data_IF_273037653568
#
_entry.id   IF_273037653568
#
_cell.length_a   1.000
_cell.length_b   1.000
_cell.length_c   1.000
_cell.angle_alpha   90.00
_cell.angle_beta   90.00
_cell.angle_gamma   90.00
#
_symmetry.space_group_name_H-M   'P 1'
#
loop_
_entity.id
_entity.type
_entity.pdbx_description
1 polymer ?
#
# COMPACT_ATOMS: atom_id res chain seq x y z
N UNK A 1 15.19 11.16 2.29
CA UNK A 1 15.21 9.60 2.53
C UNK A 1 14.48 9.32 4.00
N UNK A 2 15.27 10.05 5.10
CA UNK A 2 14.61 10.52 6.63
C UNK A 2 13.59 10.79 6.86
N UNK A 3 13.09 11.57 6.00
CA UNK A 3 11.85 12.70 5.83
C UNK A 3 10.64 11.99 5.00
N UNK A 4 11.12 10.71 4.09
CA UNK A 4 9.63 9.98 3.67
C UNK A 4 9.28 9.28 4.28
N UNK A 5 10.12 8.19 4.97
CA UNK A 5 10.80 7.45 5.70
C UNK A 5 9.58 7.98 7.41
N UNK A 6 9.71 9.50 7.86
CA UNK A 6 9.08 9.42 8.68
C UNK A 6 7.53 10.02 8.30
N UNK A 7 7.09 10.62 7.29
CA UNK A 7 5.85 10.87 6.61
C UNK A 7 4.89 9.16 6.37
N UNK A 8 5.87 8.24 5.81
CA UNK A 8 4.94 6.95 6.01
C UNK A 8 4.87 6.45 7.32
N UNK A 9 5.62 6.78 8.49
CA UNK A 9 5.65 6.57 9.68
C UNK A 9 4.10 7.48 10.67
N UNK A 10 3.94 8.34 9.83
CA UNK A 10 2.97 9.21 10.81
C UNK A 10 1.51 8.82 9.69
N UNK A 11 1.69 8.78 8.59
CA UNK A 11 -0.21 8.25 7.64
C UNK A 11 0.01 6.65 8.51
N UNK A 12 0.79 5.77 8.45
CA UNK A 12 0.59 4.31 9.25
C UNK A 12 -0.23 4.52 10.74
N UNK A 13 0.51 5.46 11.30
CA UNK A 13 -0.54 6.00 12.80
C UNK A 13 -1.49 6.79 12.61
N UNK A 14 -2.01 7.18 11.43
CA UNK A 14 -3.25 8.05 11.39
C UNK A 14 -4.35 7.07 10.33
N UNK A 15 -3.43 6.02 9.75
CA UNK A 15 -4.67 4.81 9.48
C UNK A 15 -5.35 3.94 10.26
N UNK A 16 -4.45 3.70 11.11
CA UNK A 16 -5.27 3.05 12.56
C UNK A 16 -6.33 3.67 13.18
N UNK A 17 -6.27 5.31 13.18
CA UNK A 17 -7.45 5.75 13.62
C UNK A 17 -8.42 6.18 12.83
N UNK A 18 -8.85 5.73 11.64
CA UNK A 18 -9.43 6.24 10.47
C UNK A 18 -10.59 5.27 10.55
N UNK A 19 -12.09 6.02 11.17
CA UNK A 19 -13.35 4.87 10.81
C UNK A 19 -13.82 4.49 9.50
N UNK A 20 -14.16 5.53 9.22
CA UNK A 20 -14.60 6.07 7.58
C UNK A 20 -13.89 4.93 6.32
N UNK A 21 -14.07 4.52 5.62
CA UNK A 21 -13.93 3.72 4.89
C UNK A 21 -13.58 4.52 3.31
N UNK A 22 -14.03 5.22 2.97
CA UNK A 22 -13.36 6.42 1.69
C UNK A 22 -11.92 7.47 2.59
N UNK A 23 -12.04 7.46 4.13
CA UNK A 23 -10.77 8.06 4.46
C UNK A 23 -9.45 7.03 4.31
N UNK A 24 -9.66 5.94 4.60
CA UNK A 24 -9.00 4.91 4.60
C UNK A 24 -8.28 4.77 3.62
N UNK A 25 -8.80 4.22 2.27
CA UNK A 25 -8.59 4.34 1.04
C UNK A 25 -7.69 5.67 0.46
N UNK A 26 -8.31 6.84 0.61
CA UNK A 26 -7.11 7.88 0.93
C UNK A 26 -5.86 7.87 1.19
N UNK A 27 -5.70 7.80 2.39
CA UNK A 27 -4.32 7.64 2.82
C UNK A 27 -3.78 6.36 2.91
N UNK A 28 -4.45 5.06 2.15
CA UNK A 28 -3.46 4.16 1.73
C UNK A 28 -2.91 4.82 -0.09
N UNK A 29 -3.55 5.27 -0.82
CA UNK A 29 -2.75 5.82 -2.30
C UNK A 29 -2.18 6.78 -1.24
N UNK A 30 -1.83 7.96 -1.08
CA UNK A 30 -1.08 8.42 0.10
C UNK A 30 0.49 7.81 0.46
N UNK A 31 -0.17 6.75 1.29
CA UNK A 31 0.73 5.81 1.86
C UNK A 31 2.17 4.95 0.72
N UNK A 32 1.27 4.39 -0.19
CA UNK A 32 1.48 3.60 -1.29
C UNK A 32 2.80 4.54 -2.39
N UNK A 33 2.06 5.87 -2.35
CA UNK A 33 3.21 6.82 -3.13
C UNK A 33 4.55 7.04 -2.63
N UNK A 34 4.57 7.42 -1.13
CA UNK A 34 5.33 7.61 -0.26
C UNK A 34 6.54 6.11 -0.47
N UNK A 35 6.16 5.35 -0.48
CA UNK A 35 6.58 3.87 -0.12
C UNK A 35 7.49 3.48 -1.73
N UNK A 36 6.75 4.03 -2.53
CA UNK A 36 7.26 4.28 -4.10
C UNK A 36 8.15 4.71 -4.28
N UNK A 37 8.51 6.29 -3.51
CA UNK A 37 9.41 7.28 -3.61
C UNK A 37 10.61 7.01 -2.72
N UNK A 38 10.23 6.08 -1.73
CA UNK A 38 11.22 5.56 -1.06
C UNK A 38 12.10 4.29 -1.36
N UNK A 39 11.45 3.60 -2.10
CA UNK A 39 11.75 2.51 -2.96
C UNK A 39 13.05 3.21 -4.01
N UNK A 40 12.35 3.37 -4.60
CA UNK A 40 12.82 4.82 -5.96
C UNK A 40 14.27 5.28 -5.36
N UNK A 41 14.36 5.70 -4.04
CA UNK A 41 15.42 6.39 -3.34
C UNK A 41 16.66 5.48 -3.32
N UNK A 42 16.02 4.27 -2.68
CA UNK A 42 17.09 2.73 -2.31
C UNK A 42 17.63 2.20 -3.34
N UNK A 43 16.82 2.00 -4.26
CA UNK A 43 17.20 0.83 -5.60
C UNK A 43 17.66 1.57 -6.52
N UNK A 44 18.79 1.32 -7.18
CA UNK A 44 19.49 1.88 -8.44
C UNK A 44 18.78 1.93 -9.74
N UNK A 45 17.33 0.92 -9.67
CA UNK A 45 16.91 0.53 -10.85
C UNK A 45 15.32 1.34 -10.47
N UNK A 46 14.85 2.15 -11.36
CA UNK A 46 13.58 2.76 -10.88
C UNK A 46 12.32 1.47 -11.47
N UNK A 47 12.79 0.17 -12.25
CA UNK A 47 11.83 -0.56 -12.66
C UNK A 47 11.14 -1.22 -11.28
N UNK A 48 11.39 -1.98 -10.57
CA UNK A 48 10.80 -1.92 -9.48
C UNK A 48 9.58 -1.52 -8.47
N UNK A 49 9.98 -0.57 -8.34
CA UNK A 49 9.02 1.39 -8.19
C UNK A 49 8.09 1.31 -9.06
N UNK A 50 8.11 1.23 -10.19
CA UNK A 50 7.05 1.33 -11.38
C UNK A 50 6.44 0.11 -11.39
N UNK A 51 6.96 -1.00 -11.14
CA UNK A 51 6.07 -2.36 -11.57
C UNK A 51 4.98 -1.87 -9.76
N UNK A 52 5.62 -1.67 -8.19
CA UNK A 52 4.79 -1.69 -7.07
C UNK A 52 3.57 -0.49 -7.16
N UNK A 53 3.90 0.29 -7.82
CA UNK A 53 3.36 1.69 -8.45
C UNK A 53 2.10 1.14 -9.09
N UNK A 54 2.23 0.32 -9.93
CA UNK A 54 1.04 0.01 -10.74
C UNK A 54 0.16 -0.96 -10.15
N UNK A 55 0.91 -2.04 -9.85
CA UNK A 55 0.00 -3.20 -9.38
C UNK A 55 -0.99 -2.21 -8.15
N UNK A 56 -0.31 -1.81 -6.74
CA UNK A 56 -1.10 -1.24 -5.57
C UNK A 56 -2.32 -0.03 -6.75
N UNK A 57 -2.32 0.61 -7.57
CA UNK A 57 -3.03 1.77 -8.02
C UNK A 57 -4.10 0.61 -8.55
N UNK A 58 -4.00 -0.44 -9.36
CA UNK A 58 -5.19 -1.21 -10.13
C UNK A 58 -5.94 -1.49 -8.52
N UNK A 59 -5.03 -2.53 -8.02
CA UNK A 59 -5.61 -3.07 -6.92
C UNK A 59 -6.56 -1.94 -6.28
N UNK A 60 -6.26 -0.70 -5.83
CA UNK A 60 -7.29 0.04 -4.74
C UNK A 60 -8.30 0.75 -5.63
N UNK A 61 -8.11 0.81 -7.10
CA UNK A 61 -9.56 1.25 -7.75
C UNK A 61 -10.32 0.09 -7.63
N UNK A 62 -10.14 -0.88 -8.23
CA UNK A 62 -11.27 -2.11 -7.45
C UNK A 62 -11.93 -1.75 -6.34
N UNK A 63 -11.10 -1.66 -5.37
CA UNK A 63 -11.19 -1.77 -4.09
C UNK A 63 -12.44 -0.71 -3.87
N UNK A 64 -12.18 0.90 -4.36
CA UNK A 64 -12.82 2.21 -4.48
C UNK A 64 -14.13 1.62 -4.63
N UNK A 65 -14.41 0.66 -6.38
CA UNK A 65 -15.40 0.53 -6.81
C UNK A 65 -16.43 -0.65 -6.03
N UNK A 66 -16.13 -1.79 -5.26
CA UNK A 66 -16.44 -2.13 -4.26
C UNK A 66 -17.28 -1.67 -3.13
N UNK A 67 -16.72 -0.57 -2.34
CA UNK A 67 -16.69 0.39 -1.28
C UNK A 67 -17.73 1.08 -1.66
N UNK A 68 -17.67 1.96 -2.76
CA UNK A 68 -19.38 2.80 -2.97
C UNK A 68 -20.33 2.00 -3.54
N UNK A 69 -20.37 0.67 -3.94
CA UNK A 69 -21.18 -0.21 -4.21
C UNK A 69 -21.96 -0.91 -3.59
N UNK A 70 -20.99 -0.65 -1.92
CA UNK A 70 -21.95 -1.96 -1.41
C UNK A 70 -22.18 -0.60 0.08
N UNK A 71 -21.63 0.43 0.33
CA UNK A 71 -21.67 1.51 1.09
C UNK A 71 -23.01 2.40 0.67
N UNK A 72 -24.12 2.20 1.72
CA UNK A 72 -24.72 3.55 1.65
C UNK A 72 -23.90 5.03 1.64
N UNK A 73 -24.19 6.22 0.99
CA UNK A 73 -23.55 7.23 0.40
C UNK A 73 -23.25 8.38 1.67
N UNK A 74 -23.23 8.23 2.57
CA UNK A 74 -22.98 8.31 3.91
C UNK A 74 -21.97 9.61 3.89
N UNK A 75 -22.73 10.97 4.62
CA UNK A 75 -21.34 12.16 4.03
C UNK A 75 -20.63 11.97 4.81
N UNK A 76 -19.42 12.36 4.26
CA UNK A 76 -18.15 12.02 4.86
C UNK A 76 -17.73 13.62 5.48
N UNK A 77 -17.91 13.18 7.04
CA UNK A 77 -17.51 13.75 8.83
C UNK A 77 -15.95 13.46 9.03
N UNK A 78 -15.31 14.56 8.68
CA UNK A 78 -13.94 14.65 9.70
C UNK A 78 -13.80 14.59 10.51
N UNK A 79 -14.09 13.93 11.82
CA UNK A 79 -14.46 14.24 12.98
C UNK A 79 -12.34 14.15 13.42
N UNK A 80 -12.02 14.92 13.16
CA UNK A 80 -10.17 15.09 13.76
C UNK A 80 -10.19 15.33 15.11
N UNK A 81 -10.62 14.01 15.59
CA UNK A 81 -10.21 13.82 17.30
C UNK A 81 -8.62 14.53 17.25
N UNK A 82 -8.70 15.06 18.83
CA UNK A 82 -7.64 15.46 19.32
C UNK A 82 -6.67 14.18 19.05
N UNK A 83 -6.81 12.94 19.23
CA UNK A 83 -5.54 12.04 19.13
C UNK A 83 -4.72 12.34 17.70
N UNK A 84 -5.66 12.84 17.15
CA UNK A 84 -4.73 13.07 15.69
C UNK A 84 -3.99 14.21 15.96
N UNK A 85 -4.16 15.11 16.82
CA UNK A 85 -2.83 16.11 16.87
C UNK A 85 -1.92 16.00 17.47
N UNK A 86 -1.82 15.16 18.67
CA UNK A 86 -0.91 14.47 19.42
C UNK A 86 -0.09 13.40 18.24
N UNK A 87 -0.37 12.72 17.29
CA UNK A 87 -0.13 11.66 16.59
C UNK A 87 0.85 12.35 15.84
N UNK A 88 0.08 13.75 15.32
CA UNK A 88 1.35 14.66 14.26
C UNK A 88 2.63 15.85 15.09
N UNK A 89 1.56 16.11 16.30
CA UNK A 89 2.93 16.56 17.16
C UNK A 89 4.40 15.45 17.44
N UNK A 90 4.01 14.05 18.07
CA UNK A 90 4.56 13.55 18.38
C UNK A 90 6.13 12.81 17.49
N UNK A 91 5.14 12.99 15.88
CA UNK A 91 6.45 13.15 14.77
C UNK A 91 7.08 13.75 14.47
N UNK A 92 6.44 15.20 14.73
CA UNK A 92 8.09 16.05 15.02
C UNK A 92 8.65 16.40 15.75
N UNK A 93 8.37 15.97 17.31
CA UNK A 93 9.68 15.52 17.87
C UNK A 93 10.36 14.65 17.59
N UNK A 94 9.76 13.17 16.73
CA UNK A 94 10.85 12.47 16.46
C UNK A 94 11.57 13.15 15.11
N UNK A 95 11.21 13.69 14.55
CA UNK A 95 12.17 14.78 13.54
C UNK A 95 13.22 15.50 13.93
N UNK A 96 12.96 16.25 15.30
CA UNK A 96 14.18 17.12 15.63
C UNK A 96 15.30 15.87 16.55
N UNK A 97 14.32 15.10 17.05
CA UNK A 97 15.33 14.20 17.64
C UNK A 97 16.39 13.64 16.96
N UNK A 98 15.89 12.50 16.10
CA UNK A 98 16.62 12.24 14.91
C UNK A 98 17.21 12.94 13.90
N UNK A 99 17.36 13.89 13.73
CA UNK A 99 18.12 15.50 12.94
C UNK A 99 19.24 15.32 13.55
N UNK A 100 19.07 15.49 14.67
CA UNK A 100 20.24 15.78 15.56
C UNK A 100 21.31 14.70 15.99
N UNK A 101 20.71 13.25 16.04
CA UNK A 101 21.52 12.38 16.65
C UNK A 101 22.38 11.57 15.16
N UNK A 102 21.29 11.81 13.90
CA UNK A 102 22.35 10.89 13.21
C UNK A 102 23.18 11.88 11.81
N UNK A 103 22.96 12.86 12.07
CA UNK A 103 23.75 13.91 10.90
C UNK A 103 24.92 13.32 10.67
N UNK A 104 25.69 13.03 12.13
CA UNK A 104 27.16 12.98 11.94
C UNK A 104 27.77 11.41 11.41
N UNK A 105 26.76 10.53 11.42
CA UNK A 105 26.81 9.17 10.98
C UNK A 105 26.23 8.60 9.32
N UNK A 106 26.40 9.38 8.45
CA UNK A 106 25.75 9.19 7.47
C UNK A 106 27.01 8.85 6.90
N UNK A 107 28.09 8.62 6.59
CA UNK A 107 28.82 8.00 5.55
C UNK A 107 28.40 7.27 4.70
N UNK A 108 28.35 7.63 4.03
CA UNK A 108 28.30 6.62 2.20
C UNK A 108 28.26 5.17 2.30
N UNK A 109 27.31 4.45 2.47
CA UNK A 109 27.31 3.40 2.27
C UNK A 109 27.39 3.14 0.77
N UNK A 110 28.28 1.88 0.15
CA UNK A 110 28.16 2.24 -0.75
C UNK A 110 27.45 1.29 -2.03
N UNK A 111 27.41 2.08 -2.89
CA UNK A 111 26.46 1.72 -4.20
C UNK A 111 26.63 0.15 -4.49
N UNK A 112 26.20 -0.90 -4.07
CA UNK A 112 25.69 -2.01 -4.78
C UNK A 112 25.26 -2.05 -5.91
N UNK A 113 26.10 -2.18 -6.63
CA UNK A 113 25.31 -2.18 -8.11
C UNK A 113 24.17 -3.50 -8.51
N UNK A 114 23.29 -3.27 -8.13
CA UNK A 114 21.65 -3.99 -8.31
C UNK A 114 20.83 -4.18 -9.47
N UNK A 115 21.70 -3.59 -10.21
CA UNK A 115 21.75 -3.59 -11.94
C UNK A 115 21.72 -4.96 -12.69
N UNK A 116 21.97 -6.34 -11.47
CA UNK A 116 21.96 -7.78 -12.01
C UNK A 116 20.89 -8.71 -11.37
N UNK A 117 20.03 -8.07 -10.99
CA UNK A 117 18.57 -8.92 -10.32
C UNK A 117 17.20 -8.89 -11.07
N UNK A 118 17.27 -8.46 -11.96
CA UNK A 118 16.09 -8.29 -12.82
C UNK A 118 16.12 -9.21 -13.85
N UNK A 119 16.90 -9.94 -14.29
CA UNK A 119 17.19 -10.90 -15.24
C UNK A 119 17.48 -12.28 -13.72
N UNK A 120 17.49 -12.59 -12.79
CA UNK A 120 17.97 -13.56 -11.70
C UNK A 120 16.34 -14.09 -11.52
N UNK A 121 15.22 -13.91 -11.87
CA UNK A 121 13.86 -14.29 -11.52
C UNK A 121 13.80 -15.12 -12.22
N UNK A 122 14.22 -15.56 -13.45
CA UNK A 122 13.95 -16.88 -14.74
C UNK A 122 15.46 -17.62 -14.48
N UNK A 123 16.46 -17.37 -13.91
CA UNK A 123 17.88 -18.15 -13.58
C UNK A 123 16.92 -19.46 -13.08
N UNK A 124 17.86 -20.31 -13.33
CA UNK A 124 18.00 -21.37 -12.73
C UNK A 124 17.43 -22.20 -11.47
N UNK A 125 18.50 -21.24 -10.34
CA UNK A 125 18.02 -21.56 -8.71
C UNK A 125 16.60 -21.30 -8.55
N UNK A 126 16.13 -20.02 -9.30
CA UNK A 126 14.76 -19.46 -8.85
C UNK A 126 13.53 -20.30 -9.55
N UNK A 127 13.55 -20.68 -10.48
CA UNK A 127 12.30 -21.52 -11.86
C UNK A 127 11.34 -22.59 -10.63
N UNK A 128 12.15 -23.05 -9.44
CA UNK A 128 10.88 -23.43 -8.31
C UNK A 128 10.07 -22.34 -7.60
N UNK A 129 10.63 -21.13 -7.60
CA UNK A 129 9.62 -20.48 -7.25
C UNK A 129 8.79 -19.83 -7.91
N UNK A 130 9.52 -19.17 -9.11
CA UNK A 130 8.54 -18.92 -10.26
C UNK A 130 7.47 -19.78 -10.48
N UNK A 131 7.70 -21.54 -10.77
CA UNK A 131 6.72 -21.99 -11.17
C UNK A 131 5.77 -21.85 -9.75
N UNK A 132 5.90 -21.63 -8.80
CA UNK A 132 5.38 -22.25 -7.62
C UNK A 132 4.03 -20.93 -7.95
N UNK A 133 4.27 -19.60 -7.90
CA UNK A 133 3.53 -18.50 -8.24
C UNK A 133 3.07 -18.58 -9.27
N UNK A 134 3.07 -19.20 -10.26
CA UNK A 134 2.45 -19.52 -11.76
C UNK A 134 0.78 -20.20 -11.25
N UNK A 135 1.60 -21.85 -10.80
CA UNK A 135 0.44 -22.23 -10.01
C UNK A 135 -0.49 -21.37 -9.38
N UNK A 136 0.12 -21.07 -8.03
CA UNK A 136 -0.23 -20.35 -7.51
C UNK A 136 -1.94 -18.79 -7.74
N UNK A 137 -1.18 -17.96 -9.20
CA UNK A 137 -2.10 -16.90 -9.23
C UNK A 137 -2.93 -17.82 -10.30
N UNK A 138 -3.17 -19.32 -10.83
CA UNK A 138 -4.17 -20.03 -11.95
C UNK A 138 -4.98 -20.45 -11.14
N UNK A 139 -4.78 -20.81 -9.11
CA UNK A 139 -5.41 -21.67 -8.40
C UNK A 139 -6.71 -20.68 -7.83
N UNK A 140 -5.89 -19.41 -7.53
CA UNK A 140 -6.58 -18.45 -7.40
C UNK A 140 -8.10 -17.25 -7.96
N UNK A 141 -7.80 -18.00 -9.42
CA UNK A 141 -8.75 -17.84 -10.95
C UNK A 141 -9.66 -18.78 -10.69
N UNK A 142 -9.04 -19.84 -10.66
CA UNK A 142 -10.44 -20.76 -10.57
C UNK A 142 -11.01 -20.56 -9.24
N UNK A 143 -10.67 -20.29 -8.15
CA UNK A 143 -11.50 -20.30 -6.66
C UNK A 143 -12.32 -18.97 -7.06
N UNK A 144 -11.87 -17.91 -7.86
CA UNK A 144 -12.26 -16.86 -7.71
C UNK A 144 -13.61 -16.75 -8.84
N UNK A 145 -13.55 -17.60 -9.94
CA UNK A 145 -14.91 -17.77 -10.73
C UNK A 145 -15.75 -18.51 -9.57
N UNK A 146 -15.17 -19.93 -8.81
CA UNK A 146 -16.34 -20.40 -7.98
C UNK A 146 -16.85 -19.83 -7.22
N UNK A 147 -16.41 -19.10 -6.82
CA UNK A 147 -17.34 -18.24 -5.32
C UNK A 147 -18.05 -17.01 -6.34
N UNK A 148 -17.55 -16.42 -7.51
CA UNK A 148 -18.70 -15.76 -8.12
C UNK A 148 -20.14 -16.67 -8.91
N UNK A 149 -19.68 -17.56 -9.02
CA UNK A 149 -20.42 -18.95 -9.12
C UNK A 149 -21.64 -18.74 -8.84
N UNK A 150 -21.98 -18.50 -7.22
CA UNK A 150 -22.73 -18.81 -5.92
C UNK A 150 -23.93 -17.92 -6.13
N UNK A 151 -24.83 -17.77 -7.34
CA UNK A 151 -26.35 -17.10 -7.41
C UNK A 151 -27.57 -17.51 -6.61
N UNK A 152 -27.42 -17.07 -5.09
CA UNK A 152 -28.69 -17.46 -4.67
C UNK A 152 -29.34 -15.94 -4.50
N UNK A 153 -30.20 -15.31 -5.42
CA UNK A 153 -30.87 -14.48 -5.31
C UNK A 153 -30.41 -12.70 -5.58
N UNK A 154 -30.82 -11.98 -6.47
CA UNK A 154 -30.65 -10.82 -6.20
C UNK A 154 -30.55 -9.58 -5.15
N UNK A 155 -29.69 -8.97 -5.12
CA UNK A 155 -29.24 -8.75 -3.33
C UNK A 155 -30.33 -7.31 -2.99
N UNK A 156 -30.91 -6.90 -3.99
CA UNK A 156 -32.31 -6.21 -3.54
C UNK A 156 -33.38 -6.78 -3.61
N UNK A 157 -34.17 -7.39 -2.30
CA UNK A 157 -34.87 -7.39 -2.68
C UNK A 157 -36.39 -6.52 -2.93
N UNK A 158 -36.90 -7.19 -4.36
CA UNK A 158 -37.99 -6.60 -5.39
C UNK A 158 -38.92 -6.79 -4.41
N UNK A 159 -39.66 -5.56 -3.48
CA UNK A 159 -40.49 -4.77 -2.63
C UNK A 159 -41.57 -5.20 -3.16
N UNK A 160 -42.70 -6.50 -3.29
CA UNK A 160 -43.98 -6.67 -4.03
C UNK A 160 -44.63 -5.66 -3.35
N UNK A 161 -45.38 -4.88 -4.23
CA UNK A 161 -45.97 -4.42 -3.89
C UNK A 161 -47.53 -5.06 -3.14
#
# INVERSE_FOLDING_TARGET
MMLFMMLSATISMTLMMMSHPISILVLILIQTMNMCLIIWVKMSTSWLSYILFLIFLGGLMVLFMYITSLASNEKFELNVNSSYNMVVGMSFFFIITFTTLFFDKIKTAENITIMKQASMLFSTPMFTITFLIMTYLLMTLIIAVKITSKFEGPLRSVIKK
#
